data_IF_672628954962
#
_entry.id   IF_672628954962
#
_cell.length_a   1.000
_cell.length_b   1.000
_cell.length_c   1.000
_cell.angle_alpha   90.00
_cell.angle_beta   90.00
_cell.angle_gamma   90.00
#
_symmetry.space_group_name_H-M   'P 1'
#
loop_
_entity.id
_entity.type
_entity.pdbx_description
1 polymer ?
#
# COMPACT_ATOMS: atom_id res chain seq x y z
N UNK A 1 30.74 23.03 20.23
CA UNK A 1 30.22 21.63 20.70
C UNK A 1 29.68 21.22 19.34
N UNK A 2 30.40 20.55 18.49
CA UNK A 2 30.15 19.34 17.30
C UNK A 2 28.46 19.34 17.62
N UNK A 3 27.74 19.60 16.99
CA UNK A 3 25.82 19.24 16.97
C UNK A 3 26.07 17.56 16.70
N UNK A 4 25.25 17.04 17.68
CA UNK A 4 25.04 15.63 17.16
C UNK A 4 24.66 15.44 15.64
N UNK A 5 24.74 14.45 14.98
CA UNK A 5 23.67 14.18 13.90
C UNK A 5 22.38 13.54 14.35
N UNK A 6 21.21 14.59 13.40
CA UNK A 6 19.73 14.79 14.14
C UNK A 6 19.08 13.83 12.36
N UNK A 7 18.09 13.09 13.02
CA UNK A 7 17.55 12.51 11.70
C UNK A 7 16.83 13.76 11.52
N UNK A 8 16.37 13.89 9.93
CA UNK A 8 15.62 14.88 9.02
C UNK A 8 14.66 14.54 8.50
N UNK A 9 13.58 14.62 8.68
CA UNK A 9 12.39 14.50 7.18
C UNK A 9 12.83 15.10 6.04
N UNK A 10 11.80 14.63 5.25
CA UNK A 10 12.44 15.28 3.89
C UNK A 10 12.21 16.70 3.50
N UNK A 11 11.29 17.29 4.66
CA UNK A 11 10.86 19.10 4.75
C UNK A 11 12.08 19.61 5.15
N UNK A 12 13.18 18.58 5.99
CA UNK A 12 14.10 19.82 6.57
C UNK A 12 14.11 19.95 8.34
N UNK A 13 12.81 19.25 8.88
CA UNK A 13 12.60 19.17 10.05
C UNK A 13 13.50 18.08 11.02
N UNK A 14 13.98 18.40 12.19
CA UNK A 14 14.31 17.50 12.85
C UNK A 14 13.20 16.38 13.59
N UNK A 15 13.61 14.93 13.58
CA UNK A 15 13.20 14.21 13.83
C UNK A 15 13.61 13.49 15.18
N UNK A 16 12.69 13.15 16.29
CA UNK A 16 12.77 12.19 17.33
C UNK A 16 12.16 11.02 17.75
N UNK A 17 13.16 9.82 18.09
CA UNK A 17 12.77 8.83 18.22
C UNK A 17 11.45 8.99 18.87
N UNK A 18 10.01 8.62 19.13
CA UNK A 18 8.93 8.49 20.36
C UNK A 18 9.34 7.60 21.18
N UNK A 19 9.28 8.38 22.36
CA UNK A 19 9.49 7.33 23.76
C UNK A 19 8.20 7.14 24.28
N UNK A 20 6.66 7.57 24.30
CA UNK A 20 5.93 7.16 24.84
C UNK A 20 5.68 5.48 24.32
N UNK A 21 5.13 4.87 25.94
CA UNK A 21 4.64 3.12 25.59
C UNK A 21 3.17 3.37 25.32
N UNK A 22 2.87 1.98 24.71
CA UNK A 22 1.21 2.01 24.10
C UNK A 22 0.47 1.62 25.72
N UNK A 23 1.00 1.79 26.90
CA UNK A 23 0.63 1.54 28.01
C UNK A 23 0.08 3.01 28.56
N UNK A 24 0.56 3.98 28.43
CA UNK A 24 0.60 5.70 28.63
C UNK A 24 -0.53 6.00 27.41
N UNK A 25 -0.41 5.22 26.04
CA UNK A 25 -1.44 5.89 25.12
C UNK A 25 -3.17 4.76 25.46
N UNK A 26 -2.73 3.70 26.15
CA UNK A 26 -3.99 2.92 26.52
C UNK A 26 -4.99 3.92 27.74
N UNK A 27 -4.31 4.04 28.41
CA UNK A 27 -4.76 4.83 30.12
C UNK A 27 -4.69 6.05 29.82
N UNK A 28 -4.78 6.37 28.76
CA UNK A 28 -5.54 8.22 28.32
C UNK A 28 -7.03 7.84 28.15
N UNK A 29 -7.22 7.07 27.06
CA UNK A 29 -8.58 6.85 25.97
C UNK A 29 -9.54 6.01 27.36
N UNK A 30 -10.38 7.11 27.23
CA UNK A 30 -11.82 6.63 28.08
C UNK A 30 -12.24 5.40 27.55
N UNK A 31 -12.97 4.78 28.97
CA UNK A 31 -13.08 3.21 28.53
C UNK A 31 -14.54 2.78 27.64
N UNK A 32 -15.11 3.50 27.72
CA UNK A 32 -15.90 3.62 26.92
C UNK A 32 -16.02 3.70 25.32
N UNK A 33 -14.72 3.95 24.92
CA UNK A 33 -14.25 4.33 23.47
C UNK A 33 -13.82 3.17 22.92
N UNK A 34 -13.59 1.67 23.55
CA UNK A 34 -13.07 0.15 23.36
C UNK A 34 -14.46 -0.59 23.33
N UNK A 35 -15.69 -0.03 23.78
CA UNK A 35 -16.99 -0.71 23.94
C UNK A 35 -17.55 -0.33 22.46
N UNK A 36 -17.58 -1.79 22.06
CA UNK A 36 -18.60 -1.48 20.25
C UNK A 36 -19.51 -1.85 20.80
N UNK A 37 -20.88 -1.10 19.57
CA UNK A 37 -22.00 -1.41 19.93
C UNK A 37 -22.28 -1.78 18.17
N UNK A 38 -22.91 -3.17 18.85
CA UNK A 38 -23.43 -3.96 17.54
C UNK A 38 -25.03 -3.21 16.83
N UNK A 39 -25.30 -2.94 17.60
CA UNK A 39 -26.35 -1.95 17.05
C UNK A 39 -25.93 -0.58 16.08
N UNK A 40 -25.43 -0.05 16.30
CA UNK A 40 -24.94 1.03 16.20
C UNK A 40 -24.02 0.32 14.47
N UNK A 41 -23.15 -0.40 14.59
CA UNK A 41 -22.34 -0.70 13.34
C UNK A 41 -23.42 -1.39 11.91
N UNK A 42 -24.83 -2.14 13.06
CA UNK A 42 -25.51 -2.33 11.88
C UNK A 42 -26.50 -1.84 11.40
N UNK A 43 -26.74 -0.22 12.27
CA UNK A 43 -27.41 1.04 11.48
C UNK A 43 -26.64 1.67 10.60
N UNK A 44 -25.18 1.51 10.60
CA UNK A 44 -24.59 2.03 9.04
C UNK A 44 -24.81 1.38 8.25
N UNK A 45 -24.65 -0.30 8.53
CA UNK A 45 -24.68 -1.43 7.79
C UNK A 45 -26.06 -1.00 6.83
N UNK A 46 -26.93 -0.85 7.53
CA UNK A 46 -28.96 -0.64 7.20
C UNK A 46 -28.58 0.74 5.85
N UNK A 47 -28.03 1.98 7.07
CA UNK A 47 -27.55 3.25 5.95
C UNK A 47 -27.04 3.11 4.78
N UNK A 48 -25.67 2.30 4.64
CA UNK A 48 -25.28 1.85 3.52
C UNK A 48 -25.41 1.07 2.55
N UNK A 49 -26.25 0.32 2.75
CA UNK A 49 -26.87 -0.20 1.70
C UNK A 49 -28.37 0.26 1.38
N UNK A 50 -29.31 1.48 2.32
CA UNK A 50 -29.92 2.24 2.65
C UNK A 50 -29.55 3.22 1.10
N UNK A 51 -28.03 3.95 1.01
CA UNK A 51 -28.10 4.83 -0.04
C UNK A 51 -27.74 4.32 -1.30
N UNK A 52 -26.89 3.32 -1.22
CA UNK A 52 -26.80 2.01 -2.19
C UNK A 52 -27.68 1.57 -2.87
N UNK A 53 -28.88 1.01 -2.88
CA UNK A 53 -30.40 0.89 -3.17
C UNK A 53 -30.70 2.01 -3.34
N UNK A 54 -30.93 3.21 -2.86
CA UNK A 54 -31.81 4.57 -3.20
C UNK A 54 -30.68 5.14 -4.52
N UNK A 55 -29.89 5.30 -4.43
CA UNK A 55 -28.86 5.58 -5.69
C UNK A 55 -29.35 5.05 -7.09
N UNK A 56 -29.35 3.97 -7.19
CA UNK A 56 -29.56 2.76 -7.83
C UNK A 56 -30.75 3.33 -8.47
N UNK A 57 -31.85 3.18 -7.36
CA UNK A 57 -33.08 3.52 -8.27
C UNK A 57 -33.49 4.76 -8.33
N UNK A 58 -32.93 5.51 -8.34
CA UNK A 58 -33.57 6.91 -8.53
C UNK A 58 -31.95 6.99 -10.01
N UNK A 59 -31.53 6.72 -10.24
CA UNK A 59 -30.85 6.64 -11.61
C UNK A 59 -31.01 5.79 -12.41
N UNK A 60 -31.53 4.59 -11.99
CA UNK A 60 -32.49 3.71 -13.27
C UNK A 60 -33.63 4.51 -13.84
N UNK A 61 -34.34 4.99 -12.61
CA UNK A 61 -35.23 5.59 -12.86
C UNK A 61 -35.64 7.03 -13.44
N UNK A 62 -34.85 8.08 -13.28
CA UNK A 62 -34.87 9.42 -13.39
C UNK A 62 -33.74 9.54 -14.38
N UNK A 63 -32.72 9.48 -14.14
CA UNK A 63 -31.69 9.57 -15.41
C UNK A 63 -32.13 9.20 -16.97
N UNK A 64 -32.60 8.31 -17.06
CA UNK A 64 -33.50 8.10 -18.83
C UNK A 64 -33.73 8.95 -19.22
N UNK A 65 -34.79 9.86 -17.88
CA UNK A 65 -35.98 10.64 -18.37
C UNK A 65 -35.17 12.19 -19.32
N UNK A 66 -33.89 11.86 -18.92
CA UNK A 66 -33.05 13.15 -18.89
C UNK A 66 -33.10 13.46 -20.68
N UNK A 67 -33.92 14.35 -21.41
CA UNK A 67 -33.76 14.51 -22.71
C UNK A 67 -32.13 14.78 -23.46
N UNK A 68 -31.81 15.57 -23.01
CA UNK A 68 -29.94 16.36 -22.98
C UNK A 68 -29.27 15.19 -23.05
N UNK A 69 -28.55 14.39 -24.20
CA UNK A 69 -27.65 13.42 -23.98
C UNK A 69 -26.45 13.84 -23.06
N UNK A 70 -25.30 14.91 -23.37
CA UNK A 70 -24.82 15.70 -22.41
C UNK A 70 -24.96 16.00 -21.05
N UNK A 71 -25.86 15.86 -20.91
CA UNK A 71 -26.86 16.01 -19.02
C UNK A 71 -26.76 14.79 -18.24
N UNK A 72 -27.31 13.72 -19.64
CA UNK A 72 -27.75 12.60 -19.02
C UNK A 72 -26.09 11.75 -18.81
N UNK A 73 -24.92 12.16 -19.88
CA UNK A 73 -23.80 11.38 -19.25
C UNK A 73 -23.44 11.94 -18.46
N UNK A 74 -23.62 13.31 -17.91
CA UNK A 74 -23.21 14.51 -16.80
C UNK A 74 -23.42 13.23 -15.35
N UNK A 75 -25.12 13.58 -15.27
CA UNK A 75 -25.59 12.43 -14.38
C UNK A 75 -25.34 11.46 -14.10
N UNK A 76 -25.10 10.43 -15.20
CA UNK A 76 -24.80 9.25 -15.23
C UNK A 76 -22.97 8.68 -14.45
N UNK A 77 -21.82 10.04 -14.99
CA UNK A 77 -21.18 10.24 -14.27
C UNK A 77 -21.10 10.38 -12.51
N UNK A 78 -21.81 11.21 -12.03
CA UNK A 78 -22.32 12.01 -10.82
C UNK A 78 -22.55 10.30 -10.29
N UNK A 79 -23.57 9.96 -10.86
CA UNK A 79 -23.61 8.50 -9.93
C UNK A 79 -22.74 7.79 -9.78
N UNK A 80 -22.07 6.98 -10.59
CA UNK A 80 -20.51 6.66 -10.81
C UNK A 80 -19.53 6.76 -9.33
N UNK A 81 -19.77 8.05 -9.23
CA UNK A 81 -18.56 9.22 -8.30
C UNK A 81 -19.96 9.10 -6.71
N UNK A 82 -20.25 9.10 -6.46
CA UNK A 82 -21.10 9.52 -5.80
C UNK A 82 -21.42 7.81 -4.91
N UNK A 83 -22.17 6.61 -6.08
CA UNK A 83 -21.77 5.35 -5.78
C UNK A 83 -20.64 4.74 -5.39
N UNK A 84 -19.89 4.76 -5.79
CA UNK A 84 -18.14 4.61 -5.32
C UNK A 84 -18.27 5.27 -4.08
N UNK A 85 -18.51 6.61 -3.54
CA UNK A 85 -18.19 7.11 -2.08
C UNK A 85 -18.84 6.09 -1.49
N UNK A 86 -19.98 5.72 -1.42
CA UNK A 86 -21.19 4.42 -0.83
C UNK A 86 -20.52 3.36 -0.97
N UNK A 87 -19.93 2.34 -1.84
CA UNK A 87 -19.53 1.35 -1.76
C UNK A 87 -17.87 1.79 -1.16
N UNK A 88 -17.10 2.19 -0.78
CA UNK A 88 -16.53 2.43 -0.13
C UNK A 88 -16.48 2.49 1.55
N UNK A 89 -17.44 3.16 1.48
CA UNK A 89 -18.36 3.41 2.84
C UNK A 89 -18.01 1.79 3.63
N UNK A 90 -18.84 0.62 2.01
CA UNK A 90 -19.51 -0.52 2.63
C UNK A 90 -17.74 -1.48 2.84
N UNK A 91 -16.79 -0.88 2.20
CA UNK A 91 -15.79 -1.42 2.36
C UNK A 91 -15.11 -1.67 4.17
N UNK A 92 -15.26 -0.14 4.43
CA UNK A 92 -14.43 0.61 5.57
C UNK A 92 -15.13 -0.23 6.78
N UNK A 93 -16.57 -0.38 6.62
CA UNK A 93 -17.39 -0.77 7.82
C UNK A 93 -17.33 -2.87 7.79
N UNK A 94 -16.47 -3.82 6.45
CA UNK A 94 -15.87 -4.41 6.29
C UNK A 94 -14.68 -4.85 7.26
N UNK A 95 -13.78 -3.66 6.93
CA UNK A 95 -12.51 -3.69 7.65
C UNK A 95 -12.51 -3.38 8.74
N UNK A 96 -13.65 -2.85 9.73
CA UNK A 96 -14.00 -2.43 11.15
C UNK A 96 -14.39 -3.78 11.52
N UNK A 97 -15.49 -4.82 10.85
CA UNK A 97 -15.17 -5.94 11.14
C UNK A 97 -13.77 -6.71 10.84
N UNK A 98 -13.06 -6.79 10.34
CA UNK A 98 -11.69 -7.29 10.18
C UNK A 98 -10.65 -7.11 11.47
N UNK A 99 -10.83 -6.09 12.61
CA UNK A 99 -10.26 -5.84 13.56
C UNK A 99 -11.02 -5.64 14.40
N UNK A 100 -12.35 -6.29 14.56
CA UNK A 100 -13.41 -6.22 15.60
C UNK A 100 -14.02 -5.63 16.54
N UNK A 101 -13.74 -4.23 15.86
CA UNK A 101 -14.22 -3.21 15.77
C UNK A 101 -15.80 -2.90 16.12
N UNK A 102 -16.16 -3.67 15.17
CA UNK A 102 -17.86 -3.87 14.83
C UNK A 102 -18.65 -4.18 15.57
N UNK A 103 -18.11 -5.20 16.54
CA UNK A 103 -19.05 -6.05 17.34
C UNK A 103 -18.17 -6.93 18.36
N UNK A 104 -18.60 -7.25 19.68
CA UNK A 104 -17.99 -7.69 20.24
C UNK A 104 -18.25 -9.37 20.26
N UNK A 105 -19.48 -9.50 19.15
CA UNK A 105 -19.18 -10.74 18.21
C UNK A 105 -18.03 -11.22 17.20
N UNK A 106 -16.93 -12.39 17.56
CA UNK A 106 -16.40 -12.23 16.49
C UNK A 106 -16.73 -13.47 15.41
N UNK A 107 -17.70 -13.68 15.60
CA UNK A 107 -18.67 -14.57 14.65
C UNK A 107 -19.45 -13.48 13.96
N UNK A 108 -20.61 -12.17 14.26
CA UNK A 108 -20.72 -11.80 13.22
C UNK A 108 -19.93 -10.69 13.02
N UNK A 109 -18.66 -10.40 13.06
CA UNK A 109 -18.04 -9.10 12.81
C UNK A 109 -17.12 -10.27 11.40
N UNK A 110 -16.73 -11.58 11.49
CA UNK A 110 -16.72 -12.58 10.24
C UNK A 110 -17.65 -12.67 9.13
N UNK A 111 -18.89 -12.99 9.74
CA UNK A 111 -19.99 -13.24 8.44
C UNK A 111 -20.38 -11.62 7.76
N UNK A 112 -20.32 -10.77 8.49
CA UNK A 112 -20.85 -9.45 8.02
C UNK A 112 -19.58 -8.71 7.05
N UNK A 113 -18.62 -9.04 7.94
CA UNK A 113 -17.12 -8.54 6.88
C UNK A 113 -17.06 -9.78 5.53
N UNK A 114 -17.48 -10.23 5.68
CA UNK A 114 -17.36 -11.67 4.83
C UNK A 114 -18.33 -11.31 3.34
N UNK A 115 -19.30 -10.85 3.81
CA UNK A 115 -20.96 -10.66 3.46
C UNK A 115 -20.35 -8.81 2.17
N UNK A 116 -20.03 -8.66 2.96
CA UNK A 116 -19.34 -6.97 2.61
C UNK A 116 -18.28 -6.91 1.51
N UNK A 117 -17.19 -7.47 1.89
CA UNK A 117 -16.03 -7.81 1.10
C UNK A 117 -16.31 -8.47 -0.25
N UNK A 118 -17.30 -10.01 0.17
CA UNK A 118 -17.34 -10.33 -1.01
C UNK A 118 -18.30 -9.05 -2.06
N UNK A 119 -19.43 -8.82 -1.51
CA UNK A 119 -20.06 -8.27 -3.07
C UNK A 119 -18.95 -7.33 -3.33
N UNK A 120 -17.77 -6.44 -2.95
CA UNK A 120 -16.88 -5.44 -3.51
C UNK A 120 -15.84 -6.99 -4.06
N UNK A 121 -15.65 -7.66 -4.16
CA UNK A 121 -14.92 -8.43 -4.79
C UNK A 121 -13.56 -8.36 -4.20
N UNK A 122 -13.80 -8.39 -2.50
CA UNK A 122 -12.60 -8.51 -1.88
C UNK A 122 -12.66 -10.05 -1.10
N UNK A 123 -11.71 -10.50 -1.22
CA UNK A 123 -10.98 -12.26 -0.03
C UNK A 123 -10.86 -11.52 1.45
N UNK A 124 -11.77 -11.59 2.29
CA UNK A 124 -12.51 -11.01 3.70
C UNK A 124 -11.16 -11.60 4.37
N UNK A 125 -11.42 -12.72 4.48
CA UNK A 125 -9.95 -13.38 5.15
C UNK A 125 -8.67 -13.41 5.05
N UNK A 126 -8.61 -13.30 3.64
CA UNK A 126 -6.77 -13.40 2.83
C UNK A 126 -6.68 -11.97 3.40
N UNK A 127 -7.52 -11.03 3.05
CA UNK A 127 -7.19 -9.38 3.34
C UNK A 127 -7.37 -9.09 4.89
N UNK A 128 -8.13 -9.69 5.31
CA UNK A 128 -8.20 -9.77 7.11
C UNK A 128 -6.86 -9.98 7.29
N UNK A 129 -6.31 -10.82 7.26
CA UNK A 129 -4.65 -11.71 8.19
C UNK A 129 -3.85 -10.54 7.54
N UNK A 130 -3.65 -10.76 6.23
CA UNK A 130 -2.96 -9.70 5.78
C UNK A 130 -2.27 -8.45 6.30
N UNK A 131 -3.68 -8.09 6.59
CA UNK A 131 -3.89 -6.60 6.88
C UNK A 131 -3.77 -6.50 8.46
N UNK A 132 -4.01 -7.41 9.17
CA UNK A 132 -3.61 -7.70 10.41
C UNK A 132 -2.25 -7.99 10.99
N UNK A 133 -1.07 -8.27 9.98
CA UNK A 133 0.09 -8.45 9.76
C UNK A 133 0.72 -7.09 9.37
N UNK A 134 0.20 -6.19 8.04
CA UNK A 134 -0.07 -4.87 8.23
C UNK A 134 0.46 -3.95 9.46
N UNK A 135 -0.61 -4.26 10.49
CA UNK A 135 -0.57 -3.53 11.61
C UNK A 135 0.45 -3.61 12.76
N UNK A 136 0.53 -5.20 12.83
CA UNK A 136 1.69 -5.59 13.58
C UNK A 136 3.24 -5.25 13.41
N UNK A 137 3.42 -4.35 11.85
CA UNK A 137 4.56 -4.39 11.42
C UNK A 137 4.73 -3.20 10.53
N UNK A 138 3.69 -1.95 10.98
CA UNK A 138 3.36 -0.84 10.47
C UNK A 138 4.85 -0.22 10.24
N UNK A 139 5.17 0.40 9.30
CA UNK A 139 6.25 1.49 9.19
C UNK A 139 8.14 0.56 9.14
N UNK A 140 7.51 -0.88 9.21
CA UNK A 140 9.00 -1.62 9.28
C UNK A 140 9.50 -1.70 7.55
N UNK A 141 10.64 -1.67 7.70
CA UNK A 141 11.06 -1.76 6.00
C UNK A 141 11.00 -3.09 5.61
N UNK A 142 11.10 -4.13 6.69
CA UNK A 142 11.51 -5.95 6.25
C UNK A 142 10.37 -6.10 6.83
N UNK A 143 9.37 -6.31 7.59
CA UNK A 143 8.43 -6.96 7.71
C UNK A 143 7.22 -6.49 7.34
N UNK A 144 6.94 -4.87 7.27
CA UNK A 144 5.56 -4.99 6.45
C UNK A 144 4.76 -5.32 5.29
N UNK A 145 3.73 -5.44 5.48
CA UNK A 145 2.98 -5.84 4.39
C UNK A 145 2.15 -5.47 3.23
N UNK A 146 2.22 -4.18 3.44
CA UNK A 146 1.75 -2.97 2.56
C UNK A 146 2.54 -1.44 2.80
N UNK A 147 2.54 -0.92 1.43
CA UNK A 147 3.12 0.61 0.96
C UNK A 147 4.35 0.69 1.76
N UNK A 148 5.46 -0.90 1.56
CA UNK A 148 6.44 -1.05 2.29
C UNK A 148 7.67 0.04 1.41
N UNK A 149 8.89 1.52 1.73
CA UNK A 149 9.44 1.73 0.79
C UNK A 149 10.08 1.61 0.47
N UNK A 150 10.65 1.71 -0.65
CA UNK A 150 12.26 1.34 -0.99
C UNK A 150 13.35 2.00 -0.64
N UNK A 151 14.19 1.28 -0.03
CA UNK A 151 15.94 1.92 0.25
C UNK A 151 16.21 2.24 -0.88
N UNK A 152 17.08 3.63 -0.64
CA UNK A 152 17.54 4.07 -2.34
C UNK A 152 18.27 3.18 -3.02
N UNK A 153 19.18 2.02 -2.50
CA UNK A 153 19.57 1.39 -3.54
C UNK A 153 18.80 0.02 -4.35
N UNK A 154 17.58 0.12 -3.40
CA UNK A 154 16.69 -1.07 -3.95
C UNK A 154 15.72 -0.23 -5.12
N UNK A 155 15.19 1.27 -4.57
CA UNK A 155 14.84 2.08 -6.09
C UNK A 155 15.81 1.97 -7.34
N UNK A 156 16.76 2.49 -7.22
CA UNK A 156 17.53 2.86 -8.04
C UNK A 156 17.67 1.46 -8.67
N UNK A 157 18.05 0.20 -7.93
CA UNK A 157 17.98 -1.34 -9.00
C UNK A 157 16.57 -1.82 -9.76
N UNK A 158 15.58 -1.23 -8.96
CA UNK A 158 14.44 -1.42 -9.43
C UNK A 158 13.57 -0.88 -10.85
N UNK A 159 13.95 0.49 -10.72
CA UNK A 159 13.91 2.11 -11.83
C UNK A 159 14.49 1.58 -12.85
N UNK A 160 16.31 1.45 -12.80
CA UNK A 160 17.33 2.02 -13.79
C UNK A 160 18.42 0.95 -13.45
N UNK A 161 17.43 -0.66 -13.02
CA UNK A 161 18.19 -2.07 -13.16
C UNK A 161 19.51 -2.34 -12.67
N UNK A 162 20.05 -3.48 -12.67
CA UNK A 162 21.10 -4.16 -11.70
C UNK A 162 22.69 -3.47 -11.99
N UNK A 163 22.89 -2.77 -13.35
CA UNK A 163 24.03 -2.07 -13.82
C UNK A 163 24.00 -0.64 -13.92
N UNK A 164 23.02 0.12 -13.58
CA UNK A 164 22.95 1.94 -13.58
C UNK A 164 23.87 1.82 -13.45
N UNK A 165 24.60 2.77 -14.43
CA UNK A 165 25.52 3.71 -14.10
C UNK A 165 24.88 5.47 -14.09
N UNK A 166 25.99 5.99 -13.30
CA UNK A 166 25.87 7.57 -12.98
C UNK A 166 25.44 8.30 -13.63
N UNK A 167 25.76 8.55 -14.94
CA UNK A 167 24.77 9.05 -16.12
C UNK A 167 23.33 8.50 -16.17
N UNK A 168 23.09 7.49 -15.95
CA UNK A 168 21.70 7.01 -15.86
C UNK A 168 21.17 7.46 -14.84
N UNK A 169 21.35 7.65 -13.78
CA UNK A 169 20.91 8.02 -12.42
C UNK A 169 20.88 9.48 -12.64
N UNK A 170 21.93 10.32 -13.29
CA UNK A 170 21.51 11.89 -13.55
C UNK A 170 20.61 12.09 -14.56
N UNK A 171 20.16 11.56 -16.15
CA UNK A 171 19.10 11.35 -16.59
C UNK A 171 18.03 11.26 -15.81
N UNK A 172 17.93 10.14 -14.81
CA UNK A 172 16.77 9.41 -14.23
C UNK A 172 16.15 10.26 -12.94
N UNK A 173 17.26 11.39 -12.74
CA UNK A 173 17.36 12.80 -11.95
C UNK A 173 16.51 13.89 -12.66
N UNK A 174 16.05 13.66 -14.12
CA UNK A 174 15.92 14.79 -14.86
C UNK A 174 14.50 14.43 -15.52
N UNK A 175 13.85 13.31 -16.05
CA UNK A 175 12.66 12.29 -16.10
C UNK A 175 12.02 12.27 -15.34
N UNK A 176 12.15 11.80 -14.52
CA UNK A 176 10.68 11.52 -13.30
C UNK A 176 10.02 12.65 -12.93
N UNK A 177 10.67 13.76 -13.00
CA UNK A 177 10.03 15.29 -12.30
C UNK A 177 8.88 15.75 -13.42
N UNK A 178 8.90 14.90 -14.69
CA UNK A 178 8.14 15.28 -15.84
C UNK A 178 6.54 15.14 -15.31
N UNK A 179 5.90 16.01 -15.17
CA UNK A 179 4.46 15.84 -14.97
C UNK A 179 3.43 14.72 -15.80
N UNK A 180 3.84 14.53 -17.05
CA UNK A 180 3.39 13.34 -17.46
C UNK A 180 3.66 12.23 -17.31
N UNK A 181 4.89 12.02 -16.38
CA UNK A 181 5.26 10.65 -15.89
C UNK A 181 4.39 10.40 -14.68
N UNK A 182 4.75 11.60 -14.09
CA UNK A 182 3.77 11.44 -12.93
C UNK A 182 2.49 11.16 -12.72
N UNK A 183 1.59 11.54 -13.69
CA UNK A 183 0.79 11.88 -14.38
C UNK A 183 -0.28 10.22 -14.66
N UNK A 184 0.91 9.48 -15.54
CA UNK A 184 1.01 8.09 -15.63
C UNK A 184 1.37 7.33 -14.58
N UNK A 185 1.97 7.45 -13.73
CA UNK A 185 2.21 6.57 -12.77
C UNK A 185 1.19 6.71 -11.23
N UNK A 186 0.51 7.96 -11.42
CA UNK A 186 -0.80 7.77 -10.88
C UNK A 186 -2.26 7.42 -11.19
N UNK A 187 -2.13 7.36 -12.48
CA UNK A 187 -3.19 6.83 -13.30
C UNK A 187 -3.22 5.31 -13.43
N UNK A 188 -2.02 4.54 -13.54
CA UNK A 188 -1.05 3.08 -13.18
C UNK A 188 -1.49 2.95 -11.90
N UNK A 189 -1.10 3.43 -10.87
CA UNK A 189 -1.58 3.21 -9.50
C UNK A 189 -2.78 3.35 -8.74
N UNK A 190 -3.68 4.49 -9.46
CA UNK A 190 -4.81 4.33 -8.96
C UNK A 190 -5.63 2.81 -9.69
N UNK A 191 -5.61 2.57 -10.74
CA UNK A 191 -6.11 2.05 -11.41
C UNK A 191 -6.06 -0.03 -11.25
N UNK A 192 -5.02 0.03 -11.14
CA UNK A 192 -3.94 -0.96 -10.61
C UNK A 192 -3.39 -1.53 -9.29
N UNK A 193 -3.62 -0.70 -8.27
CA UNK A 193 -2.46 -0.68 -7.09
C UNK A 193 -3.02 -1.75 -6.41
N UNK A 194 -4.68 -1.75 -6.31
CA UNK A 194 -5.24 -2.58 -5.71
C UNK A 194 -5.42 -4.04 -5.87
N UNK A 195 -5.80 -4.55 -7.26
CA UNK A 195 -5.80 -5.84 -7.88
C UNK A 195 -4.55 -6.30 -8.19
N UNK A 196 -3.70 -5.49 -8.25
CA UNK A 196 -1.89 -5.78 -8.31
C UNK A 196 -1.62 -6.17 -6.89
N UNK A 197 -2.12 -5.64 -5.62
CA UNK A 197 -1.63 -5.79 -4.60
C UNK A 197 -2.54 -7.20 -3.75
N UNK A 198 -3.63 -7.38 -4.11
CA UNK A 198 -4.57 -8.62 -4.16
C UNK A 198 -3.10 -9.87 -4.42
N UNK A 199 -3.53 -9.41 -6.18
CA UNK A 199 -3.00 -10.86 -6.82
C UNK A 199 -1.46 -11.22 -6.92
N UNK A 200 -0.59 -10.34 -6.44
CA UNK A 200 0.52 -10.17 -6.89
C UNK A 200 2.00 -9.51 -5.86
N UNK A 201 0.83 -8.82 -4.75
CA UNK A 201 2.00 -8.27 -3.53
C UNK A 201 2.12 -6.92 -3.97
N UNK A 202 1.91 -5.93 -4.71
CA UNK A 202 3.14 -4.93 -5.46
C UNK A 202 3.89 -3.90 -4.44
N UNK A 203 3.69 -4.00 -3.01
CA UNK A 203 3.55 -2.97 -1.99
C UNK A 203 3.96 -3.42 -0.77
N UNK A 204 3.82 -4.45 -0.81
CA UNK A 204 4.24 -5.36 0.20
C UNK A 204 6.24 -5.66 0.62
N UNK A 205 6.29 -6.56 1.64
CA UNK A 205 7.37 -7.15 1.59
C UNK A 205 8.20 -8.75 1.07
N UNK A 206 9.00 -8.49 0.33
CA UNK A 206 9.11 -9.23 -0.62
C UNK A 206 9.34 -11.26 -0.55
N UNK A 207 8.95 -10.99 1.87
CA UNK A 207 8.95 -12.56 1.59
C UNK A 207 9.99 -13.57 0.98
N UNK A 208 11.68 -13.19 1.21
CA UNK A 208 12.72 -14.17 0.63
C UNK A 208 12.85 -14.39 -1.05
N UNK A 209 12.06 -14.04 -1.78
CA UNK A 209 11.81 -13.99 -3.23
C UNK A 209 10.70 -14.61 -4.01
N UNK A 210 9.61 -15.11 -2.63
CA UNK A 210 8.46 -16.16 -3.20
C UNK A 210 7.94 -14.99 -4.31
N UNK A 211 7.83 -16.16 -5.54
CA UNK A 211 6.47 -15.53 -6.38
C UNK A 211 5.10 -16.53 -6.97
N UNK A 212 4.52 -16.03 -7.73
CA UNK A 212 3.52 -16.70 -8.24
C UNK A 212 2.76 -16.41 -7.34
N UNK A 213 1.55 -17.84 -7.27
CA UNK A 213 0.42 -17.89 -6.18
C UNK A 213 0.82 -17.49 -4.93
N UNK A 214 1.95 -17.70 -4.27
CA UNK A 214 2.86 -17.97 -2.94
C UNK A 214 2.72 -16.93 -2.46
N UNK A 215 2.34 -15.03 -3.11
CA UNK A 215 1.94 -14.14 -2.61
C UNK A 215 1.17 -13.56 -3.12
N UNK A 216 -0.12 -14.60 -3.66
CA UNK A 216 -1.52 -13.72 -4.10
C UNK A 216 -2.61 -14.24 -2.63
N UNK A 217 -3.38 -13.40 -2.24
CA UNK A 217 -4.35 -13.20 -1.40
C UNK A 217 -5.25 -14.39 -1.90
N UNK A 218 -5.37 -14.70 -3.12
CA UNK A 218 -6.25 -15.84 -3.63
C UNK A 218 -5.89 -17.33 -3.49
N UNK A 219 -4.73 -17.62 -2.81
CA UNK A 219 -3.76 -19.24 -2.55
C UNK A 219 -3.98 -19.36 -1.81
N UNK A 220 -4.47 -20.24 -1.14
CA UNK A 220 -4.75 -21.49 -0.02
C UNK A 220 -4.37 -22.67 0.16
N UNK A 221 -2.88 -22.76 -0.62
CA UNK A 221 -2.00 -23.63 -0.49
C UNK A 221 -0.99 -23.48 1.22
N UNK A 222 -0.63 -24.88 1.23
CA UNK A 222 0.30 -24.62 2.51
C UNK A 222 1.42 -23.93 2.37
N UNK A 223 2.28 -23.13 1.07
CA UNK A 223 3.17 -23.15 1.03
C UNK A 223 3.11 -21.25 0.43
N UNK A 224 2.06 -20.90 0.65
CA UNK A 224 1.78 -19.33 1.48
C UNK A 224 2.53 -18.43 2.00
N UNK A 225 2.85 -17.69 1.64
CA UNK A 225 3.51 -16.82 2.53
C UNK A 225 3.14 -15.56 3.55
N UNK A 226 1.62 -15.50 3.41
CA UNK A 226 0.68 -14.71 3.87
C UNK A 226 0.06 -15.96 5.12
N UNK A 227 -0.43 -17.17 4.89
CA UNK A 227 -1.05 -17.88 5.65
C UNK A 227 -0.93 -18.60 6.09
N UNK A 228 -1.25 -19.59 7.36
CA UNK A 228 -1.05 -21.07 8.09
C UNK A 228 -1.80 -21.46 7.86
N UNK A 229 -1.71 -22.96 7.81
CA UNK A 229 -2.15 -23.91 7.72
C UNK A 229 -3.80 -24.20 8.26
N UNK A 230 -3.99 -23.90 9.24
CA UNK A 230 -5.31 -23.50 9.86
C UNK A 230 -6.20 -22.33 9.87
N UNK A 231 -5.55 -21.72 8.71
CA UNK A 231 -6.27 -20.64 8.49
C UNK A 231 -6.95 -20.84 7.00
N UNK A 232 -5.97 -21.32 6.48
CA UNK A 232 -6.58 -21.73 4.26
C UNK A 232 -8.06 -22.37 4.73
N UNK A 233 -8.69 -22.89 5.27
CA UNK A 233 -10.09 -23.23 4.82
C UNK A 233 -11.19 -21.74 5.13
N UNK A 234 -10.75 -20.77 5.44
CA UNK A 234 -11.10 -19.33 5.81
C UNK A 234 -11.14 -18.90 3.79
N UNK A 235 -9.81 -18.96 4.01
CA UNK A 235 -8.98 -18.20 2.94
C UNK A 235 -9.91 -19.35 1.33
N UNK A 236 -10.29 -20.25 1.52
CA UNK A 236 -10.97 -20.66 0.80
C UNK A 236 -12.43 -20.21 0.82
N UNK A 237 -13.19 -20.21 1.90
CA UNK A 237 -14.40 -19.62 2.17
C UNK A 237 -14.38 -18.56 1.41
N UNK A 238 -13.44 -17.43 1.26
CA UNK A 238 -13.56 -15.59 0.81
C UNK A 238 -13.57 -16.24 -0.38
N UNK A 239 -12.70 -16.69 -0.79
CA UNK A 239 -12.62 -17.12 -2.41
C UNK A 239 -13.72 -17.38 -2.90
N UNK A 240 -14.64 -18.53 -2.38
CA UNK A 240 -16.24 -19.01 -2.78
C UNK A 240 -17.33 -17.60 -2.48
N UNK A 241 -17.00 -16.64 -1.55
CA UNK A 241 -17.65 -15.42 -1.45
C UNK A 241 -17.61 -14.71 -2.64
N UNK A 242 -16.03 -14.50 -3.26
CA UNK A 242 -16.10 -13.82 -4.41
C UNK A 242 -16.22 -14.50 -5.45
N UNK A 243 -16.21 -15.56 -5.54
CA UNK A 243 -16.73 -16.18 -6.66
C UNK A 243 -18.41 -16.24 -7.13
N UNK A 244 -18.65 -16.84 -6.26
CA UNK A 244 -20.17 -16.41 -5.92
C UNK A 244 -20.85 -15.13 -6.20
N UNK A 245 -19.92 -13.89 -6.02
CA UNK A 245 -20.63 -12.48 -6.13
C UNK A 245 -20.42 -12.12 -8.15
N UNK A 246 -18.97 -12.99 -8.45
CA UNK A 246 -19.04 -12.98 -9.68
C UNK A 246 -20.14 -13.37 -10.93
N UNK A 247 -20.55 -14.76 -10.21
CA UNK A 247 -21.61 -15.70 -10.85
C UNK A 247 -22.96 -14.95 -10.85
N UNK A 248 -22.67 -13.71 -9.27
CA UNK A 248 -24.13 -12.77 -9.54
C UNK A 248 -24.28 -11.72 -10.71
N UNK A 249 -23.24 -11.14 -10.75
CA UNK A 249 -22.81 -10.12 -11.85
C UNK A 249 -23.16 -10.61 -13.01
N UNK A 250 -22.52 -11.68 -13.38
CA UNK A 250 -22.87 -12.28 -14.77
C UNK A 250 -24.04 -12.94 -15.12
N UNK A 251 -24.66 -12.98 -13.98
CA UNK A 251 -26.37 -13.50 -14.14
C UNK A 251 -26.77 -12.27 -14.33
N UNK A 252 -26.44 -11.42 -13.43
CA UNK A 252 -27.01 -9.69 -13.72
C UNK A 252 -26.84 -9.23 -15.23
N UNK A 253 -25.93 -9.30 -15.19
CA UNK A 253 -25.20 -9.33 -16.68
C UNK A 253 -26.31 -10.13 -17.92
N UNK A 254 -26.50 -10.60 -18.05
CA UNK A 254 -27.37 -11.66 -18.60
C UNK A 254 -28.78 -11.22 -18.66
N UNK A 255 -28.92 -11.03 -18.13
CA UNK A 255 -30.91 -10.43 -17.52
C UNK A 255 -30.73 -9.07 -17.69
N UNK A 256 -30.33 -8.31 -17.17
CA UNK A 256 -30.52 -6.62 -17.11
C UNK A 256 -29.14 -5.95 -18.10
N UNK A 257 -28.36 -6.63 -18.60
CA UNK A 257 -27.51 -6.20 -19.67
C UNK A 257 -25.93 -5.89 -19.11
N UNK A 258 -25.14 -6.51 -20.08
CA UNK A 258 -23.85 -6.48 -19.36
C UNK A 258 -23.29 -4.83 -19.00
N UNK A 259 -23.56 -4.19 -19.86
CA UNK A 259 -23.23 -2.32 -20.13
C UNK A 259 -23.82 -1.68 -18.77
N UNK A 260 -25.21 -1.93 -18.39
CA UNK A 260 -25.94 -1.43 -17.30
C UNK A 260 -25.18 -1.77 -15.92
N UNK A 261 -24.81 -3.27 -15.91
CA UNK A 261 -23.95 -3.75 -14.56
C UNK A 261 -22.66 -3.17 -14.42
N UNK A 262 -22.15 -3.00 -15.50
CA UNK A 262 -20.87 -2.14 -15.80
C UNK A 262 -21.01 -1.07 -15.25
N UNK A 263 -21.82 -0.18 -15.58
CA UNK A 263 -22.12 1.19 -15.17
C UNK A 263 -22.77 1.31 -13.65
N UNK A 264 -23.67 0.82 -13.29
CA UNK A 264 -24.40 0.82 -11.57
C UNK A 264 -23.54 -0.30 -10.69
N UNK A 265 -22.60 -0.87 -11.26
CA UNK A 265 -21.60 -1.52 -10.46
C UNK A 265 -20.19 -1.67 -10.59
N UNK A 266 -19.82 -1.46 -12.21
CA UNK A 266 -18.07 -2.17 -12.38
C UNK A 266 -17.68 -1.00 -12.04
N UNK A 267 -17.98 0.14 -12.70
CA UNK A 267 -17.30 1.43 -12.18
C UNK A 267 -17.51 2.72 -11.02
N UNK A 268 -18.45 2.26 -10.42
CA UNK A 268 -18.55 2.39 -8.99
C UNK A 268 -17.58 1.76 -8.12
N UNK A 269 -17.05 0.04 -8.53
CA UNK A 269 -16.64 -0.52 -7.90
C UNK A 269 -15.04 -0.31 -8.27
N UNK A 270 -14.38 0.42 -9.39
CA UNK A 270 -13.60 0.88 -9.99
C UNK A 270 -13.36 2.25 -8.56
N UNK A 271 -14.14 3.05 -8.57
CA UNK A 271 -14.05 4.33 -8.00
C UNK A 271 -13.38 3.85 -6.13
N UNK A 272 -13.95 2.53 -5.34
CA UNK A 272 -13.52 1.47 -4.89
C UNK A 272 -12.22 1.20 -4.57
N UNK A 273 -11.64 0.82 -5.64
CA UNK A 273 -9.95 0.29 -5.99
C UNK A 273 -9.44 1.35 -6.32
N UNK A 274 -9.66 2.72 -6.59
CA UNK A 274 -9.15 4.04 -6.52
C UNK A 274 -8.83 4.64 -5.08
N UNK A 275 -10.19 4.56 -4.18
CA UNK A 275 -10.07 5.26 -2.79
C UNK A 275 -9.30 4.65 -1.66
N UNK A 276 -9.06 2.98 -1.62
CA UNK A 276 -8.40 2.63 -1.03
C UNK A 276 -7.07 2.77 -1.40
N UNK A 277 -6.72 2.73 -2.43
CA UNK A 277 -5.20 2.62 -2.74
C UNK A 277 -4.78 4.24 -2.07
N UNK A 278 -5.60 5.17 -2.96
CA UNK A 278 -5.33 6.69 -2.28
C UNK A 278 -5.19 7.38 -0.76
N UNK A 279 -6.30 6.63 -0.03
CA UNK A 279 -6.46 6.71 1.05
C UNK A 279 -5.25 6.00 1.79
N UNK A 280 -4.97 4.88 1.95
CA UNK A 280 -4.10 4.18 2.19
C UNK A 280 -2.63 4.48 2.32
N UNK A 281 -2.95 4.96 0.58
CA UNK A 281 -1.29 5.80 0.05
C UNK A 281 -0.95 7.21 1.18
N UNK A 282 -1.80 7.97 1.11
CA UNK A 282 -1.65 9.14 2.19
C UNK A 282 -1.58 9.09 3.21
N UNK A 283 -2.03 8.06 4.03
CA UNK A 283 -1.79 7.73 5.46
C UNK A 283 -0.38 6.77 5.82
N UNK A 284 0.05 6.24 4.96
CA UNK A 284 1.54 6.16 5.08
C UNK A 284 2.93 6.53 4.14
N UNK A 285 2.41 7.90 3.93
CA UNK A 285 3.43 8.02 2.86
C UNK A 285 3.45 9.57 3.15
N UNK A 286 3.93 10.38 3.63
CA UNK A 286 4.57 11.58 3.74
C UNK A 286 6.00 12.18 3.77
N UNK A 287 6.19 13.28 4.00
CA UNK A 287 7.77 13.67 3.43
C UNK A 287 8.23 14.04 5.28
N UNK A 288 7.23 13.79 6.23
CA UNK A 288 7.58 13.79 7.82
C UNK A 288 7.32 12.34 8.30
N UNK A 289 6.83 11.16 7.67
CA UNK A 289 6.93 9.87 8.00
C UNK A 289 8.35 9.29 7.80
N UNK A 290 8.57 8.79 9.34
CA UNK A 290 9.91 7.88 9.80
C UNK A 290 9.59 6.33 9.31
N UNK A 291 10.77 5.52 8.90
CA UNK A 291 10.28 4.04 8.85
C UNK A 291 11.53 3.76 9.35
N UNK A 292 11.44 1.96 9.68
CA UNK A 292 12.45 1.69 10.70
C UNK A 292 12.96 0.50 10.30
N UNK A 293 14.45 -0.29 10.68
CA UNK A 293 15.14 -1.39 10.64
C UNK A 293 14.43 -2.18 11.73
N UNK A 294 14.64 -3.57 11.65
CA UNK A 294 14.10 -4.32 12.79
C UNK A 294 14.61 -4.04 14.01
N UNK A 295 15.99 -3.24 13.77
CA UNK A 295 16.65 -3.19 15.47
C UNK A 295 16.18 -2.22 16.33
N UNK A 296 15.35 -1.13 15.65
CA UNK A 296 14.53 0.08 16.07
C UNK A 296 13.44 0.37 15.99
N UNK A 297 12.92 -0.54 15.36
CA UNK A 297 11.12 -0.48 15.46
C UNK A 297 10.44 -1.19 16.71
N UNK A 298 9.46 -0.73 17.34
CA UNK A 298 9.06 -0.99 18.27
C UNK A 298 7.25 -1.14 17.76
N UNK A 299 6.20 -1.62 18.20
CA UNK A 299 4.41 -1.14 18.13
C UNK A 299 4.42 0.14 18.29
N UNK A 300 4.75 0.78 18.72
CA UNK A 300 4.24 1.85 19.34
C UNK A 300 5.02 2.82 18.35
N UNK A 301 6.34 2.94 17.78
CA UNK A 301 6.97 3.40 16.85
C UNK A 301 6.72 3.21 15.74
N UNK A 302 6.06 2.20 15.06
CA UNK A 302 5.30 1.53 13.98
C UNK A 302 4.16 2.27 13.31
N UNK A 303 3.58 1.89 14.68
CA UNK A 303 1.72 2.27 14.77
C UNK A 303 1.96 3.49 14.76
N UNK A 304 2.61 4.59 14.85
CA UNK A 304 2.51 5.86 14.99
C UNK A 304 3.66 6.41 13.44
N UNK A 305 3.82 5.41 12.72
CA UNK A 305 4.39 5.92 11.08
C UNK A 305 3.20 5.96 10.60
N UNK A 306 2.33 7.09 10.64
CA UNK A 306 1.25 7.03 9.90
C UNK A 306 0.48 8.71 9.99
N UNK A 307 -0.37 9.14 9.24
CA UNK A 307 -0.28 10.68 9.06
C UNK A 307 -2.31 10.71 9.04
N UNK A 308 -2.98 11.35 9.88
CA UNK A 308 -3.92 12.27 9.45
C UNK A 308 -4.38 12.51 8.39
N UNK A 309 -5.10 12.42 7.53
CA UNK A 309 -5.75 13.93 6.66
C UNK A 309 -6.77 14.32 7.13
N UNK A 310 -7.36 15.23 6.35
CA UNK A 310 -8.68 15.41 6.18
C UNK A 310 -9.63 15.42 4.81
N UNK A 311 -10.85 15.30 4.59
CA UNK A 311 -11.67 15.05 3.47
C UNK A 311 -12.91 15.36 3.55
N UNK A 312 -13.06 16.02 4.55
CA UNK A 312 -14.43 16.97 5.15
C UNK A 312 -15.63 16.03 5.35
N UNK A 313 -16.03 16.33 4.55
CA UNK A 313 -17.84 16.01 4.93
C UNK A 313 -17.84 14.22 4.20
N UNK A 314 -16.82 14.00 2.99
CA UNK A 314 -16.71 12.69 2.72
C UNK A 314 -16.51 12.12 3.12
N UNK A 315 -15.34 12.16 4.41
CA UNK A 315 -14.50 11.54 5.16
C UNK A 315 -15.64 11.06 6.50
N UNK A 316 -16.32 12.08 6.81
CA UNK A 316 -16.79 11.97 8.16
C UNK A 316 -18.19 11.42 7.90
N UNK A 317 -18.79 11.05 6.63
CA UNK A 317 -20.41 10.84 6.24
C UNK A 317 -19.80 9.61 5.84
N UNK A 318 -19.06 9.52 4.83
CA UNK A 318 -19.38 8.22 3.77
C UNK A 318 -17.85 7.55 4.18
N UNK A 319 -16.74 7.83 4.98
CA UNK A 319 -16.03 6.64 4.78
C UNK A 319 -15.58 6.55 6.76
N UNK A 320 -16.87 6.89 6.93
CA UNK A 320 -16.59 6.71 8.61
C UNK A 320 -15.27 7.03 9.32
N UNK A 321 -15.22 8.22 9.14
CA UNK A 321 -14.01 8.88 9.90
C UNK A 321 -12.69 8.06 9.63
N UNK A 322 -12.11 7.14 8.75
CA UNK A 322 -11.11 6.22 8.87
C UNK A 322 -10.17 7.21 8.78
N UNK A 323 -9.79 8.04 7.20
CA UNK A 323 -8.66 9.19 6.88
C UNK A 323 -8.40 10.28 7.85
N UNK A 324 -9.14 10.84 8.97
CA UNK A 324 -9.03 11.85 9.88
C UNK A 324 -9.14 10.81 11.63
N UNK A 325 -8.29 9.56 11.79
CA UNK A 325 -8.28 8.59 12.96
C UNK A 325 -7.58 7.81 12.58
N UNK A 326 -6.90 7.88 11.21
CA UNK A 326 -5.89 6.66 11.13
C UNK A 326 -4.49 6.13 12.30
N UNK A 327 -4.37 7.44 12.57
CA UNK A 327 -3.35 7.12 13.93
C UNK A 327 -3.86 6.18 14.94
N UNK A 328 -5.06 7.00 15.31
CA UNK A 328 -5.88 5.81 16.51
C UNK A 328 -6.13 4.66 15.81
N UNK A 329 -6.47 4.37 14.62
CA UNK A 329 -6.59 3.38 14.01
C UNK A 329 -5.44 2.01 14.10
N UNK A 330 -4.23 2.63 13.49
CA UNK A 330 -2.78 1.63 14.02
C UNK A 330 -2.86 1.39 14.90
N UNK A 331 -2.62 2.41 16.12
CA UNK A 331 -2.31 2.43 17.47
C UNK A 331 -3.24 1.45 18.52
N UNK A 332 -4.63 1.32 17.95
CA UNK A 332 -5.63 0.63 19.02
C UNK A 332 -7.13 0.52 17.76
N UNK A 333 -6.50 -0.53 16.61
CA UNK A 333 -7.89 -1.05 15.55
C UNK A 333 -9.32 -1.79 15.97
N UNK A 334 -8.90 -1.71 17.30
CA UNK A 334 -10.00 -2.39 17.63
C UNK A 334 -10.75 -1.55 18.48
N UNK A 335 -10.79 0.05 18.53
CA UNK A 335 -11.40 1.12 18.83
C UNK A 335 -12.64 1.24 17.52
N UNK A 336 -13.70 0.98 17.58
CA UNK A 336 -14.74 1.57 16.83
C UNK A 336 -15.29 2.90 15.78
N UNK A 337 -15.09 2.91 14.75
CA UNK A 337 -14.89 4.22 14.29
C UNK A 337 -15.52 5.64 14.55
N UNK A 338 -16.42 5.52 14.92
CA UNK A 338 -17.55 6.39 15.60
C UNK A 338 -17.19 6.79 17.41
N UNK A 339 -16.18 6.15 17.73
CA UNK A 339 -15.43 6.40 18.91
C UNK A 339 -13.45 6.83 18.85
N UNK A 340 -13.50 6.62 17.39
CA UNK A 340 -11.85 6.98 17.23
C UNK A 340 -11.65 8.81 16.90
N UNK A 341 -12.33 9.30 16.80
CA UNK A 341 -12.48 10.94 16.91
C UNK A 341 -12.26 11.35 18.46
N UNK A 342 -13.13 10.63 19.15
CA UNK A 342 -12.51 10.73 20.92
C UNK A 342 -11.58 10.59 21.48
N UNK A 343 -11.26 9.18 21.10
CA UNK A 343 -9.96 8.53 21.46
C UNK A 343 -8.37 9.57 21.03
N UNK A 344 -8.56 9.66 19.07
CA UNK A 344 -7.61 10.26 18.93
C UNK A 344 -7.23 11.95 19.70
N UNK A 345 -8.52 12.81 20.00
CA UNK A 345 -8.04 13.92 20.84
C UNK A 345 -7.34 13.45 22.59
N UNK A 346 -6.97 12.33 22.93
CA UNK A 346 -6.51 11.51 24.24
C UNK A 346 -5.04 10.78 23.57
N UNK A 347 -4.69 10.33 22.94
CA UNK A 347 -3.76 10.03 21.92
C UNK A 347 -3.34 11.38 21.53
N UNK A 348 -3.72 12.55 21.22
CA UNK A 348 -2.60 13.76 20.53
C UNK A 348 -2.25 14.14 21.57
N UNK A 349 -2.56 13.95 23.35
CA UNK A 349 -2.09 14.61 24.38
C UNK A 349 -0.87 13.94 24.48
N UNK A 350 -0.64 12.38 24.62
CA UNK A 350 0.19 11.71 24.87
C UNK A 350 1.04 11.78 23.85
N UNK A 351 1.19 11.72 22.72
CA UNK A 351 1.81 11.74 21.17
C UNK A 351 2.63 13.41 22.07
N UNK A 352 2.29 13.86 21.51
CA UNK A 352 2.69 15.23 21.54
C UNK A 352 3.05 15.80 19.72
N UNK A 353 4.20 16.36 19.70
CA UNK A 353 5.16 16.60 18.55
C UNK A 353 5.06 15.33 17.80
N UNK A 354 5.06 14.08 18.20
CA UNK A 354 4.88 12.37 17.55
C UNK A 354 3.66 12.86 16.73
N UNK A 355 2.92 13.25 17.16
CA UNK A 355 1.47 13.26 16.40
C UNK A 355 1.33 13.83 14.90
N UNK A 356 0.82 12.92 14.08
CA UNK A 356 1.29 13.69 12.93
C UNK A 356 -0.43 13.88 12.08
N UNK A 357 -0.56 15.16 11.56
CA UNK A 357 -2.17 15.14 10.75
C UNK A 357 -1.46 16.86 10.41
N UNK A 358 -1.80 16.02 8.71
CA UNK A 358 -2.15 17.14 7.79
C UNK A 358 -3.05 17.48 7.27
N UNK A 359 -4.36 18.64 7.68
CA UNK A 359 -5.84 18.71 7.68
C UNK A 359 -6.08 20.19 6.98
N UNK A 360 -4.90 20.58 6.23
CA UNK A 360 -4.83 21.80 5.60
C UNK A 360 -4.21 21.79 4.25
N UNK A 361 -3.60 20.78 3.36
CA UNK A 361 -3.70 20.25 2.55
C UNK A 361 -4.77 19.61 2.20
N UNK A 362 -5.26 20.01 0.66
CA UNK A 362 -6.33 19.55 0.24
C UNK A 362 -5.94 18.26 -0.33
N UNK A 363 -7.17 16.91 -0.27
CA UNK A 363 -6.80 15.02 -0.22
C UNK A 363 -5.65 15.09 -1.88
N UNK A 364 -6.40 15.45 -2.88
CA UNK A 364 -5.67 15.18 -4.10
C UNK A 364 -4.54 16.07 -4.00
N UNK A 365 -4.26 17.20 -3.75
CA UNK A 365 -2.93 17.63 -3.70
C UNK A 365 -2.09 17.35 -3.14
N UNK A 366 -2.27 17.05 -1.79
CA UNK A 366 -1.15 15.71 -0.56
C UNK A 366 -0.82 14.81 -1.23
N UNK A 367 -1.84 14.24 -2.07
CA UNK A 367 -1.34 13.08 -3.44
C UNK A 367 -1.01 12.80 -4.05
N UNK A 368 -0.69 14.40 -5.21
CA UNK A 368 0.27 14.48 -6.05
C UNK A 368 1.45 15.01 -5.77
N UNK A 369 1.31 15.65 -4.65
CA UNK A 369 2.96 16.17 -3.73
C UNK A 369 3.47 14.72 -3.43
N UNK A 370 2.87 13.96 -2.70
CA UNK A 370 3.73 12.41 -1.70
C UNK A 370 4.28 11.94 -2.78
N UNK A 371 3.06 11.32 -3.74
CA UNK A 371 3.89 10.74 -4.89
C UNK A 371 5.20 10.96 -5.57
N UNK A 372 5.34 12.48 -5.90
CA UNK A 372 6.29 13.15 -6.51
C UNK A 372 7.80 13.21 -5.63
N UNK A 373 7.26 13.62 -4.48
CA UNK A 373 8.38 13.67 -3.06
C UNK A 373 8.65 12.62 -2.63
N UNK A 374 7.96 11.32 -2.29
CA UNK A 374 8.46 10.06 -0.91
C UNK A 374 8.93 9.20 -1.89
N UNK A 375 10.12 9.18 -2.62
CA UNK A 375 10.62 8.14 -3.85
C UNK A 375 10.84 6.84 -3.30
N UNK A 376 12.03 7.12 -2.01
CA UNK A 376 13.09 6.24 -1.37
C UNK A 376 12.90 6.79 0.17
N UNK A 377 13.08 5.81 0.72
CA UNK A 377 13.81 5.96 2.14
C UNK A 377 15.27 5.58 2.11
N UNK A 378 16.45 6.50 3.19
CA UNK A 378 17.29 5.84 3.26
C UNK A 378 17.70 6.73 4.91
N UNK A 379 18.86 7.17 5.45
CA UNK A 379 19.17 7.36 6.94
C UNK A 379 19.60 8.58 6.56
N UNK A 380 19.25 9.95 7.89
CA UNK A 380 20.01 10.87 7.51
C UNK A 380 21.71 10.76 7.41
N UNK A 381 22.27 12.16 6.93
CA UNK A 381 23.74 11.59 7.23
C UNK A 381 24.14 11.79 8.14
N UNK A 382 25.56 11.30 8.77
CA UNK A 382 26.13 10.94 10.32
C UNK A 382 25.22 10.33 11.14
N UNK A 383 23.92 9.55 10.33
CA UNK A 383 23.04 8.66 11.38
C UNK A 383 23.11 7.54 10.90
N UNK A 384 24.21 7.17 10.26
CA UNK A 384 24.52 5.71 9.50
C UNK A 384 24.41 4.61 10.52
N UNK A 385 23.94 3.43 10.33
CA UNK A 385 23.14 2.59 11.16
C UNK A 385 22.49 2.30 12.48
N UNK A 386 21.61 4.10 12.36
CA UNK A 386 20.87 3.98 13.82
C UNK A 386 19.08 3.09 13.33
N UNK A 387 19.27 2.70 11.98
CA UNK A 387 17.87 2.00 11.75
C UNK A 387 16.54 2.84 11.43
N UNK A 388 16.80 4.42 11.56
CA UNK A 388 15.60 5.00 11.49
C UNK A 388 15.51 5.91 9.84
N UNK A 389 14.98 5.69 9.16
CA UNK A 389 15.01 5.52 7.51
C UNK A 389 13.73 7.03 7.14
N UNK A 390 13.98 7.74 6.59
CA UNK A 390 12.91 9.47 6.42
C UNK A 390 13.17 9.01 4.95
N UNK A 391 11.86 9.49 4.14
CA UNK A 391 11.82 9.88 2.63
C UNK A 391 12.56 10.91 1.94
N UNK A 392 13.56 10.47 0.74
CA UNK A 392 13.83 11.07 -0.35
C UNK A 392 13.54 11.12 -1.20
N UNK A 393 13.80 12.43 -2.28
CA UNK A 393 13.87 12.43 -3.46
C UNK A 393 15.18 12.76 -4.18
N UNK A 394 15.79 11.79 -5.75
CA UNK A 394 16.19 12.34 -6.05
C UNK A 394 16.86 13.71 -6.93
N UNK A 395 15.18 14.46 -7.05
CA UNK A 395 15.41 15.54 -7.32
C UNK A 395 15.23 16.91 -6.00
N UNK A 396 16.28 17.49 -6.06
CA UNK A 396 16.29 18.41 -5.05
C UNK A 396 15.17 19.82 -5.72
N UNK A 397 13.65 19.46 -5.03
CA UNK A 397 12.71 20.70 -5.03
C UNK A 397 13.04 21.83 -4.27
N UNK A 398 12.77 22.42 -4.40
CA UNK A 398 13.07 23.72 -3.14
C UNK A 398 12.34 23.43 -1.45
N UNK A 399 13.11 23.52 -1.09
CA UNK A 399 12.66 23.16 0.55
C UNK A 399 12.95 21.64 1.05
N UNK A 400 13.39 21.08 -0.27
CA UNK A 400 13.63 19.45 0.36
C UNK A 400 14.91 19.16 0.51
N UNK A 401 15.02 18.05 1.71
CA UNK A 401 16.22 17.34 1.86
C UNK A 401 17.17 16.52 0.97
N UNK A 402 18.36 16.78 0.57
CA UNK A 402 18.91 16.30 -0.59
C UNK A 402 19.39 14.63 -0.05
N UNK A 403 19.18 13.93 -0.89
CA UNK A 403 19.73 12.77 -0.27
C UNK A 403 21.51 12.18 -0.38
N UNK A 404 21.47 11.72 0.02
CA UNK A 404 23.49 11.07 0.00
C UNK A 404 24.02 11.58 -0.84
N UNK A 405 24.97 11.54 -1.22
CA UNK A 405 26.04 11.33 -2.18
C UNK A 405 26.62 10.37 -2.46
N UNK A 406 25.94 9.53 -3.80
CA UNK A 406 26.70 8.13 -4.30
C UNK A 406 28.48 8.27 -3.70
N UNK A 407 29.22 8.15 -2.84
CA UNK A 407 30.57 8.26 -2.81
C UNK A 407 31.01 7.35 -3.87
N UNK A 408 31.79 7.42 -5.07
CA UNK A 408 33.14 8.39 -5.10
C UNK A 408 33.18 9.05 -6.35
N UNK A 409 33.49 10.31 -6.18
CA UNK A 409 34.25 10.84 -7.24
C UNK A 409 35.67 11.12 -6.83
N UNK A 410 35.80 9.64 -6.67
CA UNK A 410 37.49 9.51 -6.48
C UNK A 410 37.90 9.19 -7.85
N UNK A 411 37.94 10.45 -8.40
CA UNK A 411 38.84 10.25 -9.92
C UNK A 411 39.15 11.25 -11.16
N UNK A 412 38.70 12.95 -10.28
CA UNK A 412 39.34 14.13 -10.57
C UNK A 412 40.83 13.91 -9.88
N UNK A 413 41.88 13.54 -10.56
CA UNK A 413 43.38 13.63 -10.35
C UNK A 413 43.13 13.32 -12.03
N UNK A 414 43.33 13.72 -13.30
CA UNK A 414 43.79 13.22 -14.42
C UNK A 414 45.38 13.87 -14.14
N UNK A 415 46.33 13.14 -13.35
CA UNK A 415 47.69 13.04 -13.61
C UNK A 415 47.88 12.73 -15.18
N UNK A 416 48.28 14.14 -15.62
CA UNK A 416 48.76 14.55 -17.33
C UNK A 416 50.01 13.67 -17.08
N UNK A 417 49.91 12.39 -18.01
CA UNK A 417 50.81 11.18 -18.87
C UNK A 417 50.60 11.67 -20.39
N UNK A 418 51.10 12.46 -20.60
CA UNK A 418 51.78 13.00 -22.52
C UNK A 418 52.34 11.48 -22.51
N UNK A 419 51.60 10.85 -23.45
CA UNK A 419 52.35 9.45 -24.20
C UNK A 419 52.18 9.67 -25.56
N UNK A 420 53.06 10.15 -26.15
CA UNK A 420 52.92 10.54 -28.46
C UNK A 420 52.28 9.37 -28.58
N UNK A 421 51.46 9.63 -29.89
CA UNK A 421 51.09 9.10 -30.66
C UNK A 421 52.42 8.42 -32.24
N UNK A 422 52.46 7.30 -32.01
CA UNK A 422 52.81 6.61 -33.21
C UNK A 422 52.07 5.73 -34.56
N UNK A 423 52.13 5.52 -35.61
CA UNK A 423 50.73 4.70 -35.76
C UNK A 423 50.84 3.61 -36.57
N UNK A 424 50.12 2.57 -36.75
CA UNK A 424 49.97 1.90 -38.39
C UNK A 424 51.00 0.76 -38.01
N UNK A 425 50.84 -0.60 -38.28
CA UNK A 425 50.94 -1.74 -39.11
C UNK A 425 49.97 -3.31 -39.42
N UNK A 426 49.95 -3.39 -40.66
CA UNK A 426 48.78 -4.46 -40.36
C UNK A 426 49.24 -6.15 -40.51
N UNK A 427 48.67 -7.18 -40.42
CA UNK A 427 48.41 -8.28 -41.37
C UNK A 427 49.03 -9.48 -40.95
N UNK A 428 47.96 -10.46 -40.32
CA UNK A 428 48.04 -11.63 -41.34
C UNK A 428 46.87 -12.48 -40.90
N UNK A 429 46.20 -13.34 -41.35
CA UNK A 429 45.55 -14.54 -41.03
C UNK A 429 45.93 -15.92 -40.79
N UNK A 430 45.74 -16.61 -39.91
CA UNK A 430 45.70 -18.03 -40.53
C UNK A 430 44.85 -18.99 -39.70
N UNK A 431 44.39 -19.94 -41.02
CA UNK A 431 43.32 -21.09 -40.63
C UNK A 431 43.80 -22.20 -39.94
N UNK A 432 42.81 -22.87 -39.40
CA UNK A 432 42.80 -24.39 -39.45
C UNK A 432 43.07 -24.84 -37.65
N UNK A 433 42.43 -24.95 -37.42
CA UNK A 433 41.93 -27.14 -37.34
C UNK A 433 40.98 -27.65 -36.63
N UNK A 434 40.65 -28.81 -37.20
CA UNK A 434 38.87 -29.36 -36.78
C UNK A 434 39.19 -30.25 -35.74
N UNK A 435 38.22 -30.90 -35.00
CA UNK A 435 37.83 -31.94 -34.38
C UNK A 435 38.05 -32.15 -33.21
N UNK A 436 37.47 -32.63 -32.05
CA UNK A 436 36.67 -33.23 -31.91
C UNK A 436 35.35 -33.62 -31.10
N UNK A 437 34.01 -34.37 -31.46
CA UNK A 437 32.81 -34.96 -30.63
C UNK A 437 33.11 -35.91 -30.59
N UNK A 438 32.63 -36.18 -29.04
CA UNK A 438 32.42 -37.87 -29.02
C UNK A 438 31.68 -37.42 -27.87
N UNK A 439 29.81 -38.25 -27.82
CA UNK A 439 29.19 -38.84 -27.42
C UNK A 439 29.57 -39.92 -26.22
N UNK A 440 29.00 -39.88 -24.95
CA UNK A 440 28.80 -41.33 -24.81
C UNK A 440 27.58 -41.13 -23.41
N UNK A 441 26.68 -41.85 -23.31
CA UNK A 441 25.39 -42.08 -22.77
C UNK A 441 25.20 -42.69 -21.59
N UNK A 442 24.13 -42.64 -20.43
CA UNK A 442 23.76 -43.23 -19.49
C UNK A 442 24.69 -43.90 -18.56
N UNK A 443 24.10 -44.49 -17.26
CA UNK A 443 23.92 -45.64 -16.71
C UNK A 443 23.33 -45.04 -14.98
N UNK A 444 22.18 -45.21 -15.45
CA UNK A 444 21.10 -45.57 -13.58
C UNK A 444 21.08 -47.35 -13.32
N UNK A 445 21.16 -47.58 -12.10
CA UNK A 445 20.77 -49.18 -11.30
C UNK A 445 21.52 -49.17 -10.10
N UNK A 446 20.99 -49.07 -8.98
CA UNK A 446 20.29 -50.12 -7.94
C UNK A 446 21.11 -50.69 -7.29
N UNK A 447 20.82 -50.88 -6.02
CA UNK A 447 21.02 -51.67 -4.64
C UNK A 447 22.53 -51.69 -3.63
N UNK A 448 21.74 -51.78 -2.36
CA UNK A 448 20.75 -52.51 -1.96
C UNK A 448 20.66 -52.28 -0.13
N UNK A 449 19.31 -52.42 0.10
CA UNK A 449 18.82 -52.78 1.61
C UNK A 449 19.46 -53.84 2.16
N UNK A 450 19.20 -53.74 3.53
CA UNK A 450 18.71 -54.70 4.66
C UNK A 450 18.70 -53.92 5.73
N UNK A 451 18.02 -53.85 7.05
CA UNK A 451 17.64 -54.82 8.00
C UNK A 451 17.96 -54.87 9.19
N UNK A 452 17.70 -55.31 10.14
CA UNK A 452 16.90 -55.46 11.17
C UNK A 452 17.53 -54.44 12.75
N UNK A 453 16.75 -53.83 13.30
CA UNK A 453 16.32 -54.07 14.80
C UNK A 453 15.16 -52.65 15.26
#
# INVERSE_FOLDING_TARGET
MEDKPQHIDLNGNSFELPSFTMKEIYDAIPAHCFKPSTIRSMAYVARDYLYLSTLIYLSITYIPLIPSAPLRFVAWTAYTVIQGFVFTGIWILAHECGHGAFSKSKTLNWTMGLIMHSFLLVPFHSWRLSHSQHHKATGNIERDTAFVPHTRDTWLKTKLGPKASANMIEFAELAEDSPIVALWHDLVHQLVGWPGYLLFNLTGQKYGGAKGLRISHFYFGEDSVFFKKNELGLILLSDIGVAVMVVALVIAGQTFGSWNICILFGVPWLWVNNWIVAITFLQHTDASMPHYSNSTWTFARGATATIDRDLGFLDTHFFHDIIGTHVCHHLISSIPFYHAGEASTHIKRVMGSHYKSDTKTPFWTAFWRNQRSCKFVEESEGCEGSGVYMFRNLYKREGEVRPLQLVSNKGQERAEYKEEKKPLMATSRNLDTRRRLSQSAQLRANLPLLADG
#
